data_IF_360448217046
#
_entry.id   IF_360448217046
#
_cell.length_a   1.000
_cell.length_b   1.000
_cell.length_c   1.000
_cell.angle_alpha   90.00
_cell.angle_beta   90.00
_cell.angle_gamma   90.00
#
_symmetry.space_group_name_H-M   'P 1'
#
loop_
_entity.id
_entity.type
_entity.pdbx_description
1 polymer ?
#
# COMPACT_ATOMS: atom_id res chain seq x y z
N UNK A 1 17.45 13.77 -23.39
CA UNK A 1 17.57 12.63 -22.92
C UNK A 1 16.09 13.27 -22.01
N UNK A 2 15.09 12.69 -21.45
CA UNK A 2 14.50 12.96 -20.37
C UNK A 2 14.93 12.67 -19.04
N UNK A 3 15.03 13.63 -17.94
CA UNK A 3 15.25 13.29 -16.71
C UNK A 3 14.24 12.56 -16.25
N UNK A 4 14.39 11.80 -14.95
CA UNK A 4 13.76 12.00 -13.90
C UNK A 4 12.67 12.23 -13.12
N UNK A 5 12.89 13.70 -13.28
CA UNK A 5 11.16 14.46 -12.67
C UNK A 5 10.36 14.64 -13.91
N UNK A 6 10.97 14.38 -15.28
CA UNK A 6 10.04 14.40 -15.96
C UNK A 6 9.24 13.38 -16.37
N UNK A 7 9.90 12.10 -16.25
CA UNK A 7 9.39 10.67 -16.59
C UNK A 7 8.50 10.57 -15.14
N UNK A 8 8.61 11.09 -14.10
CA UNK A 8 7.76 11.43 -13.04
C UNK A 8 6.34 12.13 -13.33
N UNK A 9 6.54 13.22 -13.88
CA UNK A 9 5.22 14.25 -14.06
C UNK A 9 4.70 13.22 -15.68
N UNK A 10 5.01 13.10 -15.99
CA UNK A 10 4.69 11.83 -17.31
C UNK A 10 3.37 10.92 -16.96
N UNK A 11 4.11 10.08 -15.92
CA UNK A 11 3.61 8.80 -15.17
C UNK A 11 2.14 9.14 -14.15
N UNK A 12 2.48 10.01 -13.54
CA UNK A 12 1.48 11.26 -12.38
C UNK A 12 0.18 11.97 -13.35
N UNK A 13 0.81 12.26 -14.41
CA UNK A 13 -0.36 12.82 -15.48
C UNK A 13 -1.39 11.76 -16.29
N UNK A 14 -0.36 10.97 -16.64
CA UNK A 14 -1.42 9.79 -17.22
C UNK A 14 -2.22 9.11 -16.44
N UNK A 15 -1.57 8.55 -14.83
CA UNK A 15 -2.15 7.91 -14.07
C UNK A 15 -3.66 9.60 -13.66
N UNK A 16 -3.41 10.04 -13.13
CA UNK A 16 -4.51 11.16 -13.03
C UNK A 16 -5.64 11.41 -14.42
N UNK A 17 -5.32 10.85 -15.73
CA UNK A 17 -6.16 10.97 -16.69
C UNK A 17 -6.74 9.35 -16.93
N UNK A 18 -5.73 8.58 -16.90
CA UNK A 18 -6.51 6.67 -17.08
C UNK A 18 -7.42 6.43 -15.88
N UNK A 19 -6.40 6.26 -14.48
CA UNK A 19 -6.75 5.91 -13.27
C UNK A 19 -6.01 4.60 -12.99
N UNK A 20 -4.63 4.63 -14.12
CA UNK A 20 -3.86 3.45 -13.40
C UNK A 20 -2.28 3.52 -14.06
N UNK A 21 -1.25 3.07 -13.60
CA UNK A 21 -0.34 3.27 -13.80
C UNK A 21 0.60 1.80 -14.71
N UNK A 22 1.15 1.99 -15.66
CA UNK A 22 1.05 1.12 -16.64
C UNK A 22 2.77 0.85 -16.15
N UNK A 23 2.58 -0.04 -15.50
CA UNK A 23 4.36 -0.52 -15.01
C UNK A 23 5.23 -0.94 -15.84
N UNK A 24 4.90 -1.94 -16.76
CA UNK A 24 5.68 -1.93 -18.36
C UNK A 24 6.23 -0.55 -19.18
N UNK A 25 5.02 0.61 -18.72
CA UNK A 25 5.82 2.09 -19.77
C UNK A 25 6.42 2.51 -18.69
N UNK A 26 6.37 2.25 -17.19
CA UNK A 26 7.18 2.89 -16.46
C UNK A 26 9.16 2.23 -16.75
N UNK A 27 8.60 0.64 -16.41
CA UNK A 27 10.11 0.57 -16.62
C UNK A 27 10.52 0.71 -17.90
N UNK A 28 10.22 0.66 -18.90
CA UNK A 28 10.54 0.89 -20.02
C UNK A 28 11.49 2.44 -20.30
N UNK A 29 10.71 3.36 -19.40
CA UNK A 29 11.05 4.73 -18.91
C UNK A 29 12.63 5.10 -18.45
N UNK A 30 12.35 3.96 -17.01
CA UNK A 30 12.83 4.13 -16.42
C UNK A 30 14.42 3.38 -16.61
N UNK A 31 14.66 2.69 -17.73
CA UNK A 31 16.10 1.67 -18.25
C UNK A 31 16.67 2.85 -18.85
N UNK A 32 16.08 4.10 -19.28
CA UNK A 32 16.64 5.03 -20.09
C UNK A 32 17.60 5.87 -18.89
N UNK A 33 17.11 5.45 -17.65
CA UNK A 33 17.98 6.42 -16.75
C UNK A 33 19.08 5.32 -15.95
N UNK A 34 20.08 6.27 -15.13
CA UNK A 34 21.14 5.65 -14.55
C UNK A 34 20.05 5.15 -13.17
N UNK A 35 21.08 4.34 -12.20
CA UNK A 35 20.59 3.77 -11.22
C UNK A 35 19.88 4.42 -9.91
N UNK A 36 20.62 5.89 -9.71
CA UNK A 36 20.30 6.71 -8.58
C UNK A 36 19.64 7.74 -9.32
N UNK A 37 19.45 7.93 -10.37
CA UNK A 37 18.09 8.25 -11.17
C UNK A 37 16.90 7.61 -11.57
N UNK A 38 16.77 6.32 -11.58
CA UNK A 38 15.50 5.59 -11.69
C UNK A 38 15.53 5.20 -10.53
N UNK A 39 15.82 4.99 -9.28
CA UNK A 39 15.51 4.61 -7.69
C UNK A 39 14.97 6.21 -7.27
N UNK A 40 15.16 7.36 -7.56
CA UNK A 40 14.74 9.01 -7.26
C UNK A 40 13.36 8.79 -8.32
N UNK A 41 13.34 8.88 -9.54
CA UNK A 41 12.24 8.81 -10.24
C UNK A 41 11.06 7.87 -9.66
N UNK A 42 11.25 6.62 -9.19
CA UNK A 42 10.52 6.13 -8.54
C UNK A 42 9.90 6.56 -7.30
N UNK A 43 10.63 6.73 -6.29
CA UNK A 43 10.50 7.45 -5.46
C UNK A 43 9.76 9.33 -5.29
N UNK A 44 9.89 9.80 -6.33
CA UNK A 44 8.46 10.36 -7.08
C UNK A 44 7.88 10.17 -7.25
N UNK A 45 7.41 9.06 -8.01
CA UNK A 45 6.10 8.23 -8.61
C UNK A 45 5.22 8.19 -7.56
N UNK A 46 5.83 7.33 -6.30
CA UNK A 46 4.88 6.55 -5.64
C UNK A 46 5.04 7.33 -4.52
N UNK A 47 6.10 8.33 -3.78
CA UNK A 47 5.58 9.48 -3.41
C UNK A 47 5.04 10.18 -3.21
N UNK A 48 4.47 10.92 -4.03
CA UNK A 48 3.54 11.71 -4.69
C UNK A 48 2.26 10.98 -4.58
N UNK A 49 1.96 10.25 -5.15
CA UNK A 49 0.66 9.02 -5.28
C UNK A 49 0.72 9.06 -3.64
N UNK A 50 1.31 8.08 -2.83
CA UNK A 50 1.43 7.46 -1.46
C UNK A 50 0.90 8.92 0.15
N UNK A 51 1.38 10.19 -0.74
CA UNK A 51 1.00 11.37 0.50
C UNK A 51 0.43 12.21 -0.64
N UNK A 52 -0.13 12.02 -1.51
CA UNK A 52 -1.10 12.54 -2.30
C UNK A 52 -2.28 13.85 -1.55
N UNK A 53 -2.98 12.81 -0.41
CA UNK A 53 -3.75 13.80 0.09
C UNK A 53 -3.11 14.92 0.90
N UNK A 54 -1.92 14.33 1.86
CA UNK A 54 -1.04 15.53 2.40
C UNK A 54 -0.95 16.39 1.68
N UNK A 55 -0.14 16.77 0.38
CA UNK A 55 0.43 17.25 -0.56
C UNK A 55 -0.99 18.41 -1.08
N UNK A 56 -1.94 17.41 -1.47
CA UNK A 56 -2.96 18.22 -2.02
C UNK A 56 -3.37 19.41 -0.88
N UNK A 57 -3.54 19.07 0.14
CA UNK A 57 -4.19 19.47 1.48
C UNK A 57 -2.77 20.88 1.95
N UNK A 58 -1.94 20.51 1.84
CA UNK A 58 -0.88 21.86 1.44
C UNK A 58 -1.23 22.94 0.45
N UNK A 59 -1.48 22.51 -0.51
CA UNK A 59 -1.65 23.20 -1.53
C UNK A 59 -2.44 23.88 -1.63
N UNK A 60 -3.83 23.04 -1.59
CA UNK A 60 -5.02 23.99 -1.22
C UNK A 60 -4.97 25.22 -0.09
N UNK A 61 -3.87 25.09 0.86
CA UNK A 61 -4.05 26.91 1.84
C UNK A 61 -3.15 27.78 0.63
N UNK A 62 -2.63 27.37 -0.21
CA UNK A 62 -1.85 28.51 -1.26
C UNK A 62 -2.65 28.83 -2.69
N UNK A 63 -3.83 27.71 -3.01
CA UNK A 63 -4.42 28.01 -4.14
C UNK A 63 -5.85 27.66 -3.80
N UNK A 64 -7.01 28.61 -4.02
CA UNK A 64 -8.05 28.56 -3.85
C UNK A 64 -8.87 27.27 -4.79
N UNK A 65 -8.19 26.91 -5.80
CA UNK A 65 -8.94 25.93 -6.73
C UNK A 65 -7.83 25.10 -7.99
N UNK A 66 -6.96 24.57 -7.22
CA UNK A 66 -5.68 24.19 -7.29
C UNK A 66 -6.16 22.51 -8.79
N UNK A 67 -7.75 21.99 -8.20
CA UNK A 67 -8.08 21.09 -9.00
C UNK A 67 -8.46 22.11 -10.93
N UNK A 68 -8.69 23.19 -10.54
CA UNK A 68 -8.79 23.61 -12.57
C UNK A 68 -7.77 24.05 -13.03
N UNK A 69 -5.85 23.83 -12.62
CA UNK A 69 -4.69 23.84 -13.04
C UNK A 69 -4.70 22.46 -14.35
N UNK A 70 -4.39 22.59 -15.08
CA UNK A 70 -3.99 21.80 -16.30
C UNK A 70 -2.84 20.79 -15.30
N UNK A 71 -3.15 19.31 -15.38
CA UNK A 71 -3.39 18.25 -14.74
C UNK A 71 -1.48 18.33 -14.78
N UNK A 72 -0.65 18.74 -15.67
CA UNK A 72 1.23 18.45 -15.90
C UNK A 72 0.84 19.57 -14.60
N UNK A 73 0.58 20.58 -14.76
CA UNK A 73 0.86 21.94 -13.92
C UNK A 73 0.63 21.60 -12.44
N UNK A 74 -0.49 20.48 -12.56
CA UNK A 74 -1.23 20.44 -10.94
C UNK A 74 0.39 18.92 -10.32
N UNK A 75 0.28 18.75 -11.38
CA UNK A 75 1.44 17.19 -11.15
C UNK A 75 2.87 17.91 -10.97
N UNK A 76 3.57 19.09 -11.68
CA UNK A 76 4.63 19.64 -11.38
C UNK A 76 4.14 20.05 -9.90
N UNK A 77 3.13 21.28 -9.41
CA UNK A 77 3.38 21.34 -8.01
C UNK A 77 3.57 20.13 -7.11
N UNK A 78 3.08 19.49 -7.06
CA UNK A 78 2.99 17.95 -6.68
C UNK A 78 4.60 17.25 -6.29
N UNK A 79 5.30 17.11 -7.32
CA UNK A 79 6.60 16.50 -7.32
C UNK A 79 7.32 17.88 -6.61
N UNK A 80 7.00 19.07 -6.95
CA UNK A 80 7.83 20.29 -6.03
C UNK A 80 7.22 19.87 -4.14
N UNK A 81 6.45 19.97 -4.02
CA UNK A 81 5.67 20.14 -2.69
C UNK A 81 6.65 18.68 -2.18
N UNK A 82 6.62 17.29 -2.76
CA UNK A 82 6.60 16.46 -2.45
C UNK A 82 8.55 15.98 -2.26
N UNK A 83 9.25 16.75 -2.88
CA UNK A 83 10.71 17.14 -2.97
C UNK A 83 11.08 17.94 -1.88
N UNK A 84 10.32 18.91 -1.62
CA UNK A 84 10.49 19.97 -0.46
C UNK A 84 10.06 19.35 1.37
N UNK A 85 9.12 18.84 1.08
CA UNK A 85 8.80 18.42 2.60
C UNK A 85 9.16 16.70 2.38
N UNK A 86 9.89 16.09 1.85
CA UNK A 86 10.01 14.63 2.18
C UNK A 86 10.71 13.71 1.85
N UNK A 87 11.76 14.81 0.57
CA UNK A 87 13.15 14.41 0.68
C UNK A 87 14.50 15.24 1.38
N UNK A 88 15.27 14.95 1.95
CA UNK A 88 16.00 15.77 2.92
C UNK A 88 17.06 16.06 1.85
N UNK A 89 17.12 15.30 0.91
CA UNK A 89 18.85 15.20 0.02
C UNK A 89 18.56 15.83 -0.97
N UNK A 90 17.19 16.58 -1.57
CA UNK A 90 16.82 17.61 -2.53
C UNK A 90 16.79 18.86 -1.96
N UNK A 91 17.87 20.27 -1.83
CA UNK A 91 17.31 21.48 -1.75
C UNK A 91 16.31 21.92 -2.12
N UNK A 92 15.81 22.82 -1.54
CA UNK A 92 14.42 23.61 -1.91
C UNK A 92 14.37 24.16 -2.96
N UNK A 93 15.74 25.47 -3.17
CA UNK A 93 15.75 25.97 -4.41
C UNK A 93 16.36 24.84 -5.96
N UNK A 94 16.51 23.67 -5.54
CA UNK A 94 16.10 22.89 -6.55
C UNK A 94 15.35 22.31 -6.86
N UNK A 95 14.64 21.73 -5.61
CA UNK A 95 13.12 21.26 -6.00
C UNK A 95 11.78 22.36 -6.37
N UNK A 96 12.33 23.63 -6.40
CA UNK A 96 11.55 24.56 -7.19
C UNK A 96 11.87 24.90 -8.75
N UNK A 97 13.17 25.15 -8.66
CA UNK A 97 13.84 25.42 -10.38
C UNK A 97 13.53 24.33 -10.92
N UNK A 98 13.69 23.34 -10.12
CA UNK A 98 13.03 21.96 -11.23
C UNK A 98 11.67 21.99 -11.53
N UNK A 99 10.74 21.58 -10.54
CA UNK A 99 9.37 21.85 -10.53
C UNK A 99 8.80 22.92 -11.87
N UNK A 100 9.23 24.44 -11.88
CA UNK A 100 9.01 25.15 -13.18
C UNK A 100 9.60 24.59 -14.03
N UNK A 101 10.55 24.39 -14.35
CA UNK A 101 11.10 23.71 -15.70
C UNK A 101 10.40 22.19 -16.09
N UNK A 102 9.47 21.45 -15.65
CA UNK A 102 8.70 20.76 -16.17
C UNK A 102 7.71 21.31 -16.51
N UNK A 103 7.03 22.40 -16.31
CA UNK A 103 5.83 23.30 -16.86
C UNK A 103 6.17 23.46 -18.03
N UNK A 104 5.95 23.09 -19.00
CA UNK A 104 6.11 23.59 -20.60
C UNK A 104 5.11 24.79 -21.07
N UNK A 105 4.18 25.28 -20.65
CA UNK A 105 3.41 26.28 -20.78
C UNK A 105 3.86 27.42 -19.80
N UNK A 106 4.95 28.41 -20.40
CA UNK A 106 5.09 29.87 -20.07
C UNK A 106 3.97 30.13 -18.83
N UNK A 107 3.05 30.38 -19.00
CA UNK A 107 1.94 31.22 -18.33
C UNK A 107 2.10 30.97 -16.72
N UNK A 108 1.86 29.18 -16.77
CA UNK A 108 2.08 28.49 -15.46
C UNK A 108 3.29 28.31 -14.96
N UNK A 109 4.73 28.90 -15.19
CA UNK A 109 6.01 28.88 -14.20
C UNK A 109 5.78 29.89 -13.31
N UNK A 110 5.40 31.45 -13.59
CA UNK A 110 5.69 31.92 -12.64
C UNK A 110 4.87 31.71 -11.64
N UNK A 111 3.36 31.10 -11.30
CA UNK A 111 2.46 30.69 -11.10
C UNK A 111 3.21 29.31 -10.17
N UNK A 112 3.92 28.87 -10.21
CA UNK A 112 4.36 27.38 -9.93
C UNK A 112 5.96 27.89 -8.96
N UNK A 113 6.50 28.46 -9.54
CA UNK A 113 7.39 29.03 -8.77
C UNK A 113 7.11 29.97 -7.44
N UNK A 114 5.87 30.94 -7.34
CA UNK A 114 5.96 31.45 -6.40
C UNK A 114 5.07 30.48 -5.38
N UNK A 115 4.36 29.78 -5.59
CA UNK A 115 3.52 29.30 -4.70
C UNK A 115 4.26 27.76 -4.05
N UNK A 116 5.36 26.93 -4.68
CA UNK A 116 6.42 26.04 -4.30
C UNK A 116 7.36 27.15 -3.11
N UNK A 117 7.68 28.72 -3.92
CA UNK A 117 8.70 29.02 -2.48
C UNK A 117 8.08 29.92 -1.85
N UNK A 118 6.63 30.29 -1.89
CA UNK A 118 5.54 30.41 -0.85
C UNK A 118 5.38 29.65 0.50
N UNK A 119 5.49 27.84 -0.16
CA UNK A 119 5.21 26.92 0.56
C UNK A 119 6.56 26.67 1.55
N UNK A 120 7.31 26.50 0.83
CA UNK A 120 9.08 26.48 1.28
C UNK A 120 9.36 27.93 2.64
N UNK A 121 8.55 29.19 2.73
CA UNK A 121 8.77 30.23 3.30
C UNK A 121 8.28 30.01 4.54
N UNK A 122 7.00 29.77 4.29
CA UNK A 122 5.43 29.95 5.71
C UNK A 122 5.35 28.19 5.94
N UNK A 123 6.63 27.36 5.53
CA UNK A 123 6.67 25.60 6.08
C UNK A 123 4.90 25.53 5.86
N UNK A 124 5.12 24.12 6.32
CA UNK A 124 3.70 22.79 6.78
C UNK A 124 2.78 23.29 7.74
N UNK A 125 1.88 22.97 7.58
CA UNK A 125 1.05 22.69 8.66
C UNK A 125 1.20 22.12 9.23
N UNK A 126 1.01 22.17 10.51
CA UNK A 126 1.19 20.79 11.99
C UNK A 126 0.03 20.58 12.23
N UNK A 127 -0.98 21.09 12.10
CA UNK A 127 -2.26 21.01 12.75
C UNK A 127 -3.18 20.44 12.19
N UNK A 128 -3.06 19.83 10.85
CA UNK A 128 -3.72 19.02 10.08
C UNK A 128 -4.81 17.85 10.90
N UNK A 129 -5.82 17.42 10.23
CA UNK A 129 -6.08 16.18 10.22
C UNK A 129 -5.93 14.62 10.33
N UNK A 130 -6.11 13.48 10.87
CA UNK A 130 -5.65 12.90 10.98
C UNK A 130 -5.31 12.26 9.78
N UNK A 131 -6.80 11.91 9.08
CA UNK A 131 -6.33 11.69 7.50
C UNK A 131 -5.86 12.13 6.68
N UNK A 132 -5.40 13.27 6.96
CA UNK A 132 -4.51 14.02 5.93
C UNK A 132 -3.10 13.59 6.48
N UNK A 133 -2.60 13.92 7.75
CA UNK A 133 -1.28 13.56 7.93
C UNK A 133 -0.62 12.22 7.43
N UNK A 134 -1.66 10.95 7.25
CA UNK A 134 -1.69 10.17 7.13
C UNK A 134 -1.94 9.69 5.86
N UNK A 135 -2.44 10.84 5.12
CA UNK A 135 -2.46 10.31 3.57
C UNK A 135 -3.71 9.32 3.39
N UNK A 136 -4.86 9.19 4.11
CA UNK A 136 -5.78 8.53 3.47
C UNK A 136 -6.58 9.37 3.43
N UNK A 137 -7.96 8.67 2.87
CA UNK A 137 -9.30 9.09 2.69
C UNK A 137 -10.30 9.26 4.16
N UNK A 138 -10.71 10.81 4.08
CA UNK A 138 -11.43 10.71 5.67
C UNK A 138 -12.04 9.17 6.32
N UNK A 139 -13.70 8.72 4.85
CA UNK A 139 -14.56 8.14 5.66
C UNK A 139 -13.79 6.79 5.19
N UNK A 140 -12.11 6.10 5.15
CA UNK A 140 -11.58 5.07 5.61
C UNK A 140 -10.83 5.22 7.14
N UNK A 141 -10.46 6.32 7.82
CA UNK A 141 -9.98 7.17 8.58
C UNK A 141 -11.00 6.48 9.98
N UNK A 142 -12.70 7.10 9.48
CA UNK A 142 -13.04 7.39 10.34
C UNK A 142 -14.18 5.71 10.06
N UNK A 143 -14.14 5.24 9.37
CA UNK A 143 -14.46 3.62 9.76
C UNK A 143 -13.61 2.74 10.73
N UNK A 144 -12.45 3.12 10.32
CA UNK A 144 -11.38 2.06 11.34
C UNK A 144 -11.52 2.79 12.66
N UNK A 145 -11.73 3.81 12.99
CA UNK A 145 -11.90 4.28 14.14
C UNK A 145 -12.99 3.62 15.08
N UNK A 146 -14.06 3.31 14.28
CA UNK A 146 -15.34 2.67 15.23
C UNK A 146 -15.19 1.53 15.00
N UNK A 147 -14.23 0.60 14.68
CA UNK A 147 -13.68 -0.68 14.24
C UNK A 147 -13.07 -1.41 15.79
N UNK A 148 -13.74 -2.10 16.73
CA UNK A 148 -13.43 -3.00 17.64
C UNK A 148 -11.76 -3.57 17.87
N UNK A 149 -11.76 -4.29 16.54
CA UNK A 149 -10.88 -5.07 16.20
C UNK A 149 -8.88 -4.24 15.85
N UNK A 150 -9.01 -2.90 15.68
CA UNK A 150 -8.10 -2.08 15.45
C UNK A 150 -7.53 -1.49 16.70
N UNK A 151 -6.81 -1.81 17.26
CA UNK A 151 -6.06 -1.75 18.44
C UNK A 151 -5.58 -0.37 18.68
N UNK A 152 -4.79 -0.12 18.03
CA UNK A 152 -4.29 1.78 17.30
C UNK A 152 -4.30 1.91 16.14
N UNK A 153 -5.15 2.60 15.53
CA UNK A 153 -5.60 3.46 14.23
C UNK A 153 -4.42 4.49 13.63
N UNK A 154 -3.72 5.21 14.10
CA UNK A 154 -2.50 5.88 13.99
C UNK A 154 -1.44 4.73 13.67
N UNK A 155 -1.19 3.94 14.37
CA UNK A 155 0.21 2.64 13.83
C UNK A 155 -0.47 2.40 12.70
N UNK A 156 -2.07 2.13 12.26
CA UNK A 156 -2.24 1.19 11.08
C UNK A 156 -2.38 2.00 9.90
N UNK A 157 -2.35 3.52 9.92
CA UNK A 157 -2.17 4.73 9.12
C UNK A 157 -0.50 4.74 9.17
N UNK A 158 0.26 4.62 9.77
CA UNK A 158 1.72 4.68 10.11
C UNK A 158 2.37 3.30 9.26
N UNK A 159 1.80 2.29 9.21
CA UNK A 159 2.21 0.98 8.66
C UNK A 159 1.74 1.15 7.21
N UNK A 160 0.68 1.49 7.27
CA UNK A 160 0.27 1.46 5.51
C UNK A 160 1.18 3.15 4.89
N UNK A 161 1.79 3.99 5.38
CA UNK A 161 2.67 4.56 4.97
C UNK A 161 4.05 3.94 4.64
N UNK A 162 4.52 2.50 4.92
CA UNK A 162 5.65 2.07 4.53
C UNK A 162 5.78 1.24 3.18
N UNK A 163 6.67 1.38 2.48
CA UNK A 163 6.45 0.27 0.97
C UNK A 163 5.86 -1.13 1.73
N UNK A 164 5.64 -1.42 0.25
CA UNK A 164 5.64 -2.91 0.70
C UNK A 164 6.87 -4.11 0.81
N UNK A 165 6.67 -4.80 1.74
CA UNK A 165 7.80 -5.73 2.02
C UNK A 165 7.54 -6.89 1.56
N UNK A 166 8.75 -7.37 0.98
CA UNK A 166 8.41 -9.02 -0.20
C UNK A 166 9.25 -10.00 0.64
N UNK A 167 8.17 -10.85 1.29
CA UNK A 167 9.01 -12.25 1.64
C UNK A 167 9.14 -13.26 0.52
N UNK A 168 10.11 -13.86 1.09
CA UNK A 168 11.08 -14.66 -0.07
C UNK A 168 11.08 -16.11 0.96
N UNK A 169 11.36 -17.37 0.06
CA UNK A 169 11.73 -18.72 0.62
C UNK A 169 13.41 -18.13 0.38
N UNK A 170 14.15 -18.22 2.21
CA UNK A 170 15.25 -18.11 1.75
C UNK A 170 16.34 -19.55 2.56
N UNK A 171 15.65 -20.43 2.53
CA UNK A 171 16.11 -21.59 3.90
C UNK A 171 16.90 -22.55 3.09
N UNK A 172 18.46 -22.38 3.59
CA UNK A 172 19.86 -22.90 2.67
C UNK A 172 20.17 -22.26 1.88
N UNK A 173 20.15 -20.49 1.66
CA UNK A 173 20.57 -19.67 0.17
C UNK A 173 20.93 -18.17 1.28
N UNK A 174 21.19 -18.15 2.47
CA UNK A 174 21.63 -17.08 3.34
C UNK A 174 22.46 -16.36 2.57
N UNK A 175 23.28 -17.55 2.71
CA UNK A 175 24.96 -17.07 2.18
C UNK A 175 25.08 -16.21 0.72
N UNK A 176 24.43 -17.01 -0.26
CA UNK A 176 24.32 -16.66 -1.75
C UNK A 176 23.34 -15.23 -1.90
N UNK A 177 22.49 -15.30 -1.03
CA UNK A 177 21.74 -13.95 -0.79
C UNK A 177 22.39 -12.38 -0.75
N UNK A 178 23.24 -13.13 0.30
CA UNK A 178 24.32 -11.85 1.00
C UNK A 178 25.46 -11.73 -0.05
N UNK A 179 25.92 -12.52 -1.00
CA UNK A 179 27.44 -12.45 -2.02
C UNK A 179 26.54 -11.31 -3.42
N UNK A 180 25.44 -12.19 -3.52
CA UNK A 180 24.46 -11.43 -4.40
C UNK A 180 23.90 -9.84 -4.41
N UNK A 181 24.25 -9.62 -2.81
CA UNK A 181 24.38 -8.14 -2.40
C UNK A 181 22.80 -7.60 -2.00
N UNK A 182 21.83 -9.07 -1.36
CA UNK A 182 20.30 -8.95 -1.04
C UNK A 182 21.07 -8.42 0.64
N UNK A 183 19.64 -7.40 1.03
CA UNK A 183 19.82 -7.06 2.58
C UNK A 183 18.16 -7.42 2.71
N UNK A 184 18.31 -8.50 3.63
CA UNK A 184 16.91 -9.61 4.48
C UNK A 184 17.28 -9.56 5.96
N UNK A 185 16.54 -9.92 6.51
CA UNK A 185 16.26 -10.41 7.71
C UNK A 185 15.60 -11.75 7.93
N UNK A 186 15.10 -12.57 9.10
CA UNK A 186 14.51 -13.75 9.29
C UNK A 186 13.74 -13.25 9.64
N UNK A 187 12.47 -13.74 9.60
CA UNK A 187 11.22 -13.27 9.94
C UNK A 187 10.91 -13.95 11.22
N UNK A 188 10.37 -13.45 12.04
CA UNK A 188 9.96 -13.58 13.64
C UNK A 188 8.85 -14.67 13.61
N UNK A 189 7.85 -14.90 12.46
CA UNK A 189 6.83 -15.82 12.84
C UNK A 189 6.64 -17.09 11.93
N UNK A 190 7.80 -17.46 10.99
CA UNK A 190 8.18 -18.60 10.33
C UNK A 190 9.89 -18.86 9.91
N UNK A 191 10.54 -19.64 9.34
CA UNK A 191 11.52 -20.12 9.15
C UNK A 191 12.00 -19.09 7.55
N UNK A 192 11.13 -18.12 7.11
CA UNK A 192 11.16 -17.35 6.11
C UNK A 192 12.32 -16.03 5.75
N UNK A 193 12.61 -15.51 5.21
CA UNK A 193 13.30 -14.23 5.37
C UNK A 193 12.33 -12.84 4.49
N UNK A 194 12.55 -11.99 5.31
CA UNK A 194 12.00 -10.78 4.62
C UNK A 194 13.01 -9.73 4.02
N UNK A 195 12.71 -9.55 2.49
CA UNK A 195 14.33 -8.88 1.55
C UNK A 195 13.39 -6.96 1.69
N UNK A 196 14.71 -6.17 2.19
CA UNK A 196 14.31 -5.22 2.60
C UNK A 196 14.98 -4.82 0.91
N UNK A 197 16.20 -4.78 0.77
CA UNK A 197 16.89 -4.23 -0.77
C UNK A 197 17.02 -5.57 -1.57
N UNK A 198 16.83 -5.12 -2.54
CA UNK A 198 17.00 -6.89 -3.87
C UNK A 198 18.72 -6.20 -4.13
N UNK A 199 19.33 -7.93 -4.31
CA UNK A 199 20.48 -7.67 -4.93
C UNK A 199 20.38 -8.17 -6.33
N UNK A 200 21.38 -8.61 -6.93
CA UNK A 200 21.14 -9.28 -8.34
C UNK A 200 20.38 -10.25 -8.44
N UNK A 201 19.89 -10.74 -9.50
CA UNK A 201 19.13 -11.73 -9.74
C UNK A 201 19.43 -13.04 -9.10
N UNK A 202 18.61 -13.66 -8.78
CA UNK A 202 19.12 -15.58 -8.15
C UNK A 202 18.36 -16.03 -8.71
N UNK A 203 18.00 -17.58 -9.31
CA UNK A 203 17.78 -18.41 -10.21
C UNK A 203 16.69 -19.11 -9.23
N UNK A 204 15.11 -18.98 -9.11
CA UNK A 204 14.36 -19.81 -8.31
C UNK A 204 14.48 -19.08 -6.90
N UNK A 205 14.20 -18.36 -6.84
CA UNK A 205 13.79 -17.18 -5.55
C UNK A 205 12.48 -17.23 -5.47
N UNK A 206 11.65 -17.77 -4.85
CA UNK A 206 10.08 -18.23 -4.70
C UNK A 206 9.93 -16.45 -3.75
N UNK A 207 8.76 -16.18 -4.33
CA UNK A 207 8.24 -14.76 -3.54
C UNK A 207 7.10 -15.71 -2.94
N UNK A 208 6.82 -15.81 -1.55
CA UNK A 208 5.79 -15.92 -0.93
C UNK A 208 5.05 -15.06 -0.49
N UNK A 209 3.85 -15.22 -0.40
CA UNK A 209 2.77 -14.32 1.01
C UNK A 209 3.11 -15.44 2.39
N UNK A 210 3.44 -14.80 3.22
CA UNK A 210 4.04 -15.85 4.94
C UNK A 210 2.56 -15.88 5.40
N UNK A 211 1.85 -15.37 5.63
CA UNK A 211 0.32 -15.35 5.88
C UNK A 211 -0.18 -16.89 5.84
N UNK A 212 -0.12 -16.53 4.33
CA UNK A 212 -0.77 -17.92 3.41
C UNK A 212 0.31 -19.35 3.53
N UNK A 213 1.62 -19.22 3.57
CA UNK A 213 2.52 -20.24 4.14
C UNK A 213 2.65 -20.40 5.55
N UNK A 214 1.92 -19.96 6.67
CA UNK A 214 2.09 -20.40 8.07
C UNK A 214 0.81 -21.01 7.64
N UNK A 215 -0.02 -20.45 7.07
CA UNK A 215 -1.51 -21.23 7.05
C UNK A 215 -1.70 -22.55 6.45
N UNK A 216 -0.59 -22.93 5.97
CA UNK A 216 -0.84 -24.00 5.01
C UNK A 216 -0.21 -25.18 6.38
N UNK A 217 0.38 -24.61 7.32
CA UNK A 217 0.88 -25.41 8.51
C UNK A 217 0.00 -26.09 8.96
N UNK A 218 -1.61 -25.85 9.18
CA UNK A 218 -2.85 -26.21 9.86
C UNK A 218 -3.00 -27.41 9.45
N UNK A 219 -2.76 -27.78 7.62
CA UNK A 219 -3.20 -28.83 6.88
C UNK A 219 -4.66 -28.88 6.57
N UNK A 220 -5.10 -28.02 6.44
CA UNK A 220 -6.36 -28.08 5.70
C UNK A 220 -6.23 -27.08 4.25
N UNK A 221 -6.80 -27.22 3.31
CA UNK A 221 -7.02 -26.14 2.06
C UNK A 221 -7.04 -24.72 2.94
N UNK A 222 -6.36 -23.68 2.35
CA UNK A 222 -6.32 -22.34 1.98
C UNK A 222 -7.04 -21.76 1.29
N UNK A 223 -8.32 -20.67 1.16
CA UNK A 223 -8.87 -19.95 -0.06
C UNK A 223 -8.37 -18.56 0.32
N UNK A 224 -7.36 -17.68 -0.46
CA UNK A 224 -7.15 -16.72 -0.18
C UNK A 224 -7.79 -15.45 -1.35
N UNK A 225 -8.38 -14.45 -0.56
CA UNK A 225 -8.73 -13.66 -1.43
C UNK A 225 -8.31 -12.23 -1.94
N UNK A 226 -7.47 -12.31 -3.02
CA UNK A 226 -6.77 -11.57 -3.26
C UNK A 226 -7.18 -10.31 -3.99
N UNK A 227 -8.67 -10.24 -4.00
CA UNK A 227 -9.56 -9.38 -4.95
C UNK A 227 -10.00 -8.18 -4.06
N UNK A 228 -9.31 -8.20 -2.53
CA UNK A 228 -10.21 -6.66 -1.91
C UNK A 228 -9.61 -5.70 -2.45
N UNK A 229 -10.38 -4.92 -1.73
CA UNK A 229 -10.41 -3.15 -2.11
C UNK A 229 -9.59 -2.79 -0.92
N UNK A 230 -9.40 -3.14 0.35
CA UNK A 230 -8.43 -2.25 1.07
C UNK A 230 -7.20 -3.28 1.73
N UNK A 231 -6.98 -4.65 1.05
CA UNK A 231 -6.10 -5.65 1.09
C UNK A 231 -4.80 -4.39 -0.12
N UNK A 232 -5.52 -4.38 -0.88
CA UNK A 232 -4.99 -3.00 -2.01
C UNK A 232 -3.86 -2.43 -1.55
N UNK A 233 -4.36 -1.71 -0.53
CA UNK A 233 -3.65 -0.87 0.59
C UNK A 233 -2.36 -1.50 0.88
N UNK A 234 -2.14 -2.53 1.43
CA UNK A 234 -0.73 -3.46 2.11
C UNK A 234 -0.15 -3.30 0.56
N UNK A 235 -0.65 -4.12 -0.28
CA UNK A 235 0.47 -4.45 -1.75
C UNK A 235 0.52 -2.91 -2.59
N UNK A 236 -0.35 -2.38 -2.66
CA UNK A 236 -0.22 -0.73 -3.27
C UNK A 236 -0.40 0.42 -2.46
N UNK A 237 0.46 0.58 -1.55
CA UNK A 237 -0.03 1.67 -0.31
C UNK A 237 -0.43 3.22 -1.24
N UNK A 238 0.53 3.38 -2.41
CA UNK A 238 0.32 4.76 -3.41
C UNK A 238 -1.05 4.94 -4.02
N UNK A 239 -2.08 3.95 -3.94
CA UNK A 239 -3.76 3.68 -4.37
C UNK A 239 -4.79 4.60 -3.62
N UNK A 240 -4.07 4.44 -1.93
CA UNK A 240 -4.74 4.94 -0.82
C UNK A 240 -5.60 6.00 -1.56
N UNK A 241 -5.34 6.91 -2.33
CA UNK A 241 -6.11 8.43 -2.15
C UNK A 241 -7.72 7.91 -3.30
N UNK A 242 -7.37 6.62 -4.19
CA UNK A 242 -8.34 6.35 -5.03
C UNK A 242 -9.25 5.31 -3.87
N UNK A 243 -9.56 5.16 -3.04
CA UNK A 243 -10.37 4.25 -2.17
C UNK A 243 -11.88 4.86 -2.15
N UNK A 244 -12.80 4.53 -2.33
CA UNK A 244 -14.34 4.71 -2.45
C UNK A 244 -14.91 3.67 -1.76
N UNK A 245 -16.19 4.40 -0.98
CA UNK A 245 -16.87 3.22 -0.45
C UNK A 245 -17.65 2.68 -1.40
N UNK A 246 -18.51 2.97 -2.40
CA UNK A 246 -19.22 2.00 -3.72
C UNK A 246 -18.07 1.10 -4.05
N UNK A 247 -16.66 1.09 -3.80
CA UNK A 247 -16.18 0.31 -4.46
C UNK A 247 -15.58 -1.29 -3.33
N UNK A 248 -16.15 -1.39 -2.07
CA UNK A 248 -16.43 -2.23 -0.88
C UNK A 248 -17.33 -3.39 -1.85
N UNK A 249 -18.63 -3.10 -1.98
CA UNK A 249 -19.43 -3.99 -2.28
C UNK A 249 -18.81 -4.81 -3.28
N UNK A 250 -18.46 -4.56 -4.37
CA UNK A 250 -17.46 -5.02 -5.81
C UNK A 250 -17.13 -5.91 -4.79
N UNK A 251 -15.97 -5.61 -4.19
CA UNK A 251 -15.21 -6.77 -3.65
C UNK A 251 -15.43 -7.84 -2.72
N UNK A 252 -16.41 -7.35 -1.77
CA UNK A 252 -17.42 -8.09 -0.90
C UNK A 252 -17.96 -9.35 -1.72
N UNK A 253 -18.97 -8.83 -3.13
CA UNK A 253 -19.10 -10.07 -3.97
C UNK A 253 -18.21 -11.22 -4.73
N UNK A 254 -16.98 -10.74 -4.62
CA UNK A 254 -16.05 -11.71 -5.02
C UNK A 254 -15.69 -12.45 -4.22
N UNK A 255 -15.62 -11.62 -3.21
CA UNK A 255 -14.93 -13.04 -1.85
C UNK A 255 -16.21 -13.96 -1.86
N UNK A 256 -17.64 -13.45 -1.79
CA UNK A 256 -18.27 -14.57 -1.50
C UNK A 256 -18.66 -15.44 -2.80
N UNK A 257 -18.57 -14.96 -4.01
CA UNK A 257 -18.40 -16.15 -5.06
C UNK A 257 -17.47 -17.23 -5.01
N UNK A 258 -16.18 -16.42 -4.46
CA UNK A 258 -15.11 -17.41 -4.19
C UNK A 258 -15.30 -18.30 -3.34
N UNK A 259 -15.97 -18.12 -2.00
CA UNK A 259 -16.02 -18.86 -0.96
C UNK A 259 -17.22 -19.65 -1.55
N UNK A 260 -18.62 -19.51 -1.97
CA UNK A 260 -19.49 -20.56 -2.51
C UNK A 260 -18.66 -21.44 -3.01
N UNK A 261 -17.84 -21.10 -3.97
CA UNK A 261 -17.03 -21.88 -5.40
C UNK A 261 -16.25 -23.31 -4.33
N UNK A 262 -15.48 -22.50 -3.34
CA UNK A 262 -14.90 -23.34 -2.82
C UNK A 262 -15.52 -24.27 -1.87
N UNK A 263 -16.36 -23.72 -1.19
CA UNK A 263 -17.16 -24.58 -0.58
C UNK A 263 -17.63 -25.98 -0.66
N UNK A 264 -17.75 -26.05 -2.11
CA UNK A 264 -18.75 -27.00 -2.30
C UNK A 264 -17.90 -28.83 -2.43
N UNK A 265 -16.25 -28.22 -2.37
CA UNK A 265 -15.41 -29.09 -2.51
C UNK A 265 -14.84 -29.38 -1.23
N UNK A 266 -15.02 -28.65 -0.27
CA UNK A 266 -14.37 -28.81 0.79
C UNK A 266 -15.09 -28.67 2.20
N UNK A 267 -15.03 -29.43 2.88
CA UNK A 267 -15.83 -29.41 4.40
C UNK A 267 -15.35 -28.68 5.82
N UNK A 268 -13.85 -28.88 5.35
CA UNK A 268 -12.70 -27.81 6.38
C UNK A 268 -12.03 -27.32 5.75
N UNK A 269 -11.89 -26.02 5.85
CA UNK A 269 -10.98 -24.89 5.03
C UNK A 269 -10.99 -24.05 5.96
N UNK A 270 -9.58 -23.09 5.55
CA UNK A 270 -9.30 -21.63 6.08
C UNK A 270 -9.70 -21.03 4.71
N UNK A 271 -10.05 -19.37 4.99
CA UNK A 271 -10.77 -18.22 4.47
C UNK A 271 -9.08 -17.36 4.81
N UNK A 272 -8.42 -16.51 3.74
CA UNK A 272 -7.71 -15.81 4.25
C UNK A 272 -8.07 -14.37 3.24
N UNK A 273 -8.29 -13.49 3.84
CA UNK A 273 -8.00 -12.26 2.82
C UNK A 273 -7.37 -10.88 3.75
N UNK A 274 -6.83 -9.80 2.68
CA UNK A 274 -6.13 -8.93 3.36
C UNK A 274 -6.77 -7.92 3.84
N UNK A 275 -8.15 -8.15 3.44
CA UNK A 275 -9.34 -7.02 3.82
C UNK A 275 -9.17 -6.62 5.27
N UNK A 276 -9.12 -4.94 5.46
CA UNK A 276 -9.27 -4.57 6.91
C UNK A 276 -10.17 -3.92 6.96
N UNK A 277 -11.49 -4.59 6.29
CA UNK A 277 -12.85 -3.90 6.45
C UNK A 277 -13.83 -5.16 6.94
N UNK A 278 -14.67 -4.80 7.69
CA UNK A 278 -15.53 -6.00 8.32
C UNK A 278 -16.70 -6.51 6.69
N UNK A 279 -17.21 -5.35 6.06
CA UNK A 279 -18.15 -5.56 5.08
C UNK A 279 -17.62 -6.60 3.78
N UNK A 280 -16.16 -6.47 3.69
CA UNK A 280 -15.55 -7.17 2.84
C UNK A 280 -15.46 -8.76 3.34
N UNK A 281 -15.14 -8.97 4.64
CA UNK A 281 -15.04 -10.17 5.41
C UNK A 281 -16.34 -10.73 6.20
N UNK A 282 -17.36 -10.01 6.81
CA UNK A 282 -18.46 -10.50 7.26
C UNK A 282 -19.17 -10.99 6.17
N UNK A 283 -19.35 -10.32 5.07
CA UNK A 283 -20.29 -10.83 3.97
C UNK A 283 -19.53 -11.73 3.05
N UNK A 284 -19.26 -11.75 3.00
CA UNK A 284 -18.38 -13.04 2.77
C UNK A 284 -18.23 -14.34 3.25
N UNK A 285 -17.97 -14.93 4.70
CA UNK A 285 -18.44 -15.89 5.49
C UNK A 285 -20.06 -15.81 5.97
N UNK A 286 -20.54 -14.92 6.08
CA UNK A 286 -22.05 -14.97 6.37
C UNK A 286 -23.19 -15.76 4.92
N UNK A 287 -22.78 -15.72 3.77
CA UNK A 287 -23.00 -16.72 3.26
C UNK A 287 -22.87 -17.39 2.76
N UNK A 288 -22.22 -18.64 3.80
CA UNK A 288 -22.03 -20.09 3.90
C UNK A 288 -22.88 -20.41 5.34
N UNK A 289 -24.12 -20.33 5.56
CA UNK A 289 -24.74 -21.03 6.55
C UNK A 289 -24.72 -22.06 7.18
N UNK A 290 -24.24 -23.07 5.94
CA UNK A 290 -23.92 -24.10 7.06
C UNK A 290 -22.53 -24.70 6.96
N UNK A 291 -22.14 -23.61 7.00
CA UNK A 291 -20.37 -23.22 8.19
C UNK A 291 -20.40 -23.20 9.54
N UNK A 292 -19.36 -23.35 10.02
CA UNK A 292 -19.23 -22.39 11.73
C UNK A 292 -17.95 -22.08 11.34
N UNK A 293 -16.80 -21.31 12.29
CA UNK A 293 -16.00 -20.80 12.66
C UNK A 293 -15.36 -21.90 13.44
N UNK A 294 -14.36 -22.52 13.11
CA UNK A 294 -13.56 -22.77 14.27
C UNK A 294 -12.35 -21.92 15.06
N UNK A 295 -12.46 -22.23 16.27
CA UNK A 295 -11.00 -21.31 17.07
C UNK A 295 -9.86 -21.66 16.40
N UNK A 296 -8.63 -20.90 16.28
CA UNK A 296 -7.23 -20.99 15.89
C UNK A 296 -6.28 -19.81 16.68
N UNK A 297 -6.84 -19.66 17.69
CA UNK A 297 -5.80 -19.05 19.15
C UNK A 297 -4.68 -19.57 19.39
N UNK A 298 -4.80 -20.92 19.39
CA UNK A 298 -3.52 -21.51 19.98
C UNK A 298 -2.33 -21.45 18.74
N UNK A 299 -2.98 -21.50 17.56
CA UNK A 299 -1.99 -21.49 16.27
C UNK A 299 -1.38 -20.18 16.38
N UNK A 300 -2.06 -18.95 16.58
CA UNK A 300 -1.60 -18.00 16.46
C UNK A 300 -1.05 -17.96 17.62
N UNK A 301 -1.19 -17.55 18.85
CA UNK A 301 -0.24 -17.77 20.22
C UNK A 301 1.22 -18.15 20.05
N UNK A 302 1.10 -20.02 19.63
CA UNK A 302 2.38 -20.40 19.44
C UNK A 302 3.41 -19.68 18.50
N UNK A 303 2.68 -19.10 17.47
CA UNK A 303 3.88 -18.14 16.24
C UNK A 303 3.88 -16.85 16.75
N UNK A 304 3.73 -16.35 18.44
CA UNK A 304 3.76 -15.09 18.82
C UNK A 304 2.59 -14.29 17.98
N UNK A 305 2.00 -14.42 17.03
CA UNK A 305 0.73 -13.79 16.13
C UNK A 305 -0.44 -12.91 17.16
N UNK A 306 -0.51 -11.63 17.32
CA UNK A 306 -1.47 -11.51 17.98
C UNK A 306 -2.78 -11.11 16.46
N UNK A 307 -3.58 -11.85 17.37
CA UNK A 307 -4.76 -12.09 16.50
C UNK A 307 -6.13 -11.71 17.43
N UNK A 308 -7.29 -11.01 16.67
CA UNK A 308 -8.61 -10.89 17.42
C UNK A 308 -9.24 -11.49 17.47
N UNK A 309 -10.27 -12.15 17.92
CA UNK A 309 -11.58 -12.97 17.58
C UNK A 309 -12.70 -12.33 17.44
N UNK A 310 -13.59 -12.06 16.80
CA UNK A 310 -14.76 -11.15 16.24
C UNK A 310 -16.00 -11.93 16.65
N UNK A 311 -16.02 -13.32 16.72
CA UNK A 311 -17.09 -14.13 16.48
C UNK A 311 -16.81 -14.94 14.90
N UNK A 312 -16.02 -14.79 14.26
CA UNK A 312 -16.02 -15.55 13.03
C UNK A 312 -15.39 -15.93 12.13
N UNK A 313 -13.91 -14.59 12.86
CA UNK A 313 -12.43 -15.18 12.17
C UNK A 313 -11.68 -13.97 13.10
N UNK A 314 -10.33 -14.01 12.72
CA UNK A 314 -8.98 -13.60 13.40
C UNK A 314 -8.77 -12.40 12.49
N UNK A 315 -8.26 -11.15 13.22
CA UNK A 315 -8.19 -9.60 12.52
C UNK A 315 -6.53 -10.33 13.43
N UNK A 316 -5.83 -10.04 12.09
CA UNK A 316 -4.15 -10.43 12.88
C UNK A 316 -4.03 -8.75 12.78
N UNK A 317 -3.55 -8.36 14.08
CA UNK A 317 -3.04 -7.08 14.46
C UNK A 317 -1.75 -6.59 13.40
N UNK A 318 -1.81 -5.09 12.99
CA UNK A 318 -0.75 -4.75 12.30
C UNK A 318 0.68 -4.80 13.08
N UNK A 319 1.62 -5.12 12.81
CA UNK A 319 3.02 -4.98 13.27
C UNK A 319 4.06 -6.04 14.48
N UNK A 320 2.24 -6.97 15.01
CA UNK A 320 2.28 -7.94 15.39
C UNK A 320 2.12 -9.23 14.73
N UNK A 321 1.88 -9.80 13.45
CA UNK A 321 1.48 -10.14 12.87
C UNK A 321 2.14 -10.14 11.20
N UNK A 322 2.85 -11.13 10.78
CA UNK A 322 3.55 -11.02 9.06
C UNK A 322 2.72 -9.89 8.38
N UNK A 323 1.15 -9.59 8.15
CA UNK A 323 1.06 -9.09 7.60
C UNK A 323 -0.44 -8.71 8.13
N UNK A 324 -1.04 -7.21 7.97
CA UNK A 324 -2.85 -7.11 8.21
C UNK A 324 -3.90 -7.73 7.82
N UNK A 325 -4.63 -8.37 8.09
CA UNK A 325 -5.21 -9.25 7.93
C UNK A 325 -7.10 -10.13 8.23
N UNK A 326 -7.57 -10.71 8.20
CA UNK A 326 -8.82 -11.69 8.29
C UNK A 326 -8.40 -13.05 7.80
N UNK A 327 -8.48 -13.98 8.84
CA UNK A 327 -8.03 -15.35 8.85
C UNK A 327 -9.41 -15.93 9.32
N UNK A 328 -10.05 -17.02 9.09
CA UNK A 328 -10.97 -17.82 9.24
C UNK A 328 -11.31 -18.93 9.21
N UNK A 329 -11.05 -20.03 9.51
CA UNK A 329 -11.21 -21.47 9.50
C UNK A 329 -12.45 -22.08 9.32
N UNK A 330 -13.16 -22.49 8.36
CA UNK A 330 -14.62 -22.81 8.03
C UNK A 330 -15.03 -24.57 8.06
N UNK A 331 -15.55 -24.68 8.94
CA UNK A 331 -16.04 -26.20 9.06
C UNK A 331 -17.59 -26.69 8.87
N UNK A 332 -17.71 -27.06 7.63
CA UNK A 332 -19.61 -27.68 7.63
C UNK A 332 -19.87 -28.05 9.14
N UNK A 333 -20.99 -27.21 9.50
CA UNK A 333 -21.98 -27.90 10.64
C UNK A 333 -22.50 -29.64 10.85
N UNK A 334 -22.03 -30.24 11.23
CA UNK A 334 -22.47 -31.79 11.62
C UNK A 334 -24.32 -31.92 11.77
#
# INVERSE_FOLDING_TARGET
MQGARSIALQTLSFFDTNGYISFKKVEMALSTLSSSDRSFCVNLIYGVLRKRIRIDYELSRFLRKPNKLPVAVRNALRIGIFQIMFLDTVPEYAAVNSSVNLVGVREFRGLVNAVLRKISDTGYSNNQPLNVFYSHPEWLVEYWREVEWIDDVEELLEYNQTPPTQTVLASGKEDELIEKGFIFDKSEYSELCTVFQKGSSIENLETLDEVEYILTEVGVPVVKHSGSLTGRINAMPWLLHTLTRDSLDIASHKAKTLLKSFSKEHNDFIYYSQAITREENDMAIGVLGEFESSKMGHFFSERNIVARFDGRGYWLQPWKAPLVCYVARLRRKK
#
